data_IF_889552672781
#
_entry.id   IF_889552672781
#
_cell.length_a   1.000
_cell.length_b   1.000
_cell.length_c   1.000
_cell.angle_alpha   90.00
_cell.angle_beta   90.00
_cell.angle_gamma   90.00
#
_symmetry.space_group_name_H-M   'P 1'
#
loop_
_entity.id
_entity.type
_entity.pdbx_description
1 polymer ?
#
# COMPACT_ATOMS: atom_id res chain seq x y z
N UNK A 1 12.29 6.74 6.09
CA UNK A 1 13.00 4.95 5.52
C UNK A 1 11.90 4.23 5.71
N UNK A 2 11.18 3.61 4.79
CA UNK A 2 10.56 2.63 5.46
C UNK A 2 10.27 0.96 4.43
N UNK A 3 10.14 -0.16 4.60
CA UNK A 3 9.76 -0.69 3.40
C UNK A 3 8.46 -1.72 3.25
N UNK A 4 8.48 -2.36 2.74
CA UNK A 4 7.14 -3.50 2.18
C UNK A 4 7.65 -4.70 1.95
N UNK A 5 6.85 -5.44 3.19
CA UNK A 5 6.95 -7.07 2.84
C UNK A 5 5.84 -8.01 3.10
N UNK A 6 5.34 -7.98 1.65
CA UNK A 6 3.88 -8.21 1.43
C UNK A 6 2.79 -7.22 1.23
N UNK A 7 1.70 -7.63 1.71
CA UNK A 7 0.85 -6.56 1.91
C UNK A 7 0.63 -5.47 2.86
N UNK A 8 2.14 -5.17 3.65
CA UNK A 8 2.44 -4.45 4.70
C UNK A 8 3.66 -3.77 4.52
N UNK A 9 3.43 -2.12 4.94
CA UNK A 9 4.44 -1.31 4.75
C UNK A 9 4.58 -1.16 6.56
N UNK A 10 6.14 -1.19 6.27
CA UNK A 10 6.56 -0.81 7.79
C UNK A 10 7.41 0.53 8.32
N UNK A 11 6.69 1.78 8.43
CA UNK A 11 7.27 2.81 8.55
C UNK A 11 8.37 2.88 9.78
N UNK A 12 9.55 2.69 9.76
CA UNK A 12 10.46 2.51 10.89
C UNK A 12 11.14 4.16 11.21
N UNK A 13 11.60 4.92 10.11
CA UNK A 13 12.35 6.03 11.06
C UNK A 13 12.24 7.30 10.49
N UNK A 14 11.19 8.02 10.47
CA UNK A 14 10.45 9.07 10.67
C UNK A 14 11.44 10.30 11.09
N UNK A 15 11.71 10.95 11.18
CA UNK A 15 12.49 12.33 11.68
C UNK A 15 12.85 13.78 11.10
N UNK A 16 11.89 14.50 11.84
CA UNK A 16 12.27 16.07 11.42
C UNK A 16 12.80 16.81 12.37
N UNK A 17 14.35 17.50 12.18
CA UNK A 17 14.76 18.56 12.61
C UNK A 17 14.17 19.58 13.16
N UNK A 18 14.27 19.79 14.85
CA UNK A 18 13.85 20.76 16.00
C UNK A 18 13.27 21.79 15.12
N UNK A 19 13.81 22.45 14.02
CA UNK A 19 13.75 24.20 13.57
C UNK A 19 12.85 23.55 12.56
N UNK A 20 12.63 22.73 11.73
CA UNK A 20 11.89 22.47 10.72
C UNK A 20 9.96 22.16 10.89
N UNK A 21 10.05 21.17 12.33
CA UNK A 21 8.84 21.10 13.08
C UNK A 21 7.59 21.78 12.61
N UNK A 22 6.48 21.53 12.90
CA UNK A 22 5.32 22.33 12.95
C UNK A 22 4.93 22.75 11.40
N UNK A 23 5.98 22.54 10.29
CA UNK A 23 5.69 23.04 9.46
C UNK A 23 5.01 21.96 8.22
N UNK A 24 4.17 20.55 8.83
CA UNK A 24 3.98 19.29 8.10
C UNK A 24 4.85 18.50 7.23
N UNK A 25 6.04 19.05 7.30
CA UNK A 25 7.18 18.23 6.92
C UNK A 25 6.84 16.26 7.22
N UNK A 26 6.42 16.22 8.47
CA UNK A 26 6.50 14.82 9.25
C UNK A 26 5.03 14.47 8.38
N UNK A 27 3.89 14.87 8.39
CA UNK A 27 2.78 14.40 7.61
C UNK A 27 3.28 14.11 6.25
N UNK A 28 3.92 15.06 5.42
CA UNK A 28 4.52 14.76 4.06
C UNK A 28 4.92 13.58 3.93
N UNK A 29 6.56 13.64 4.21
CA UNK A 29 7.06 12.27 4.29
C UNK A 29 6.35 10.90 4.43
N UNK A 30 5.50 11.01 5.58
CA UNK A 30 4.45 9.67 6.03
C UNK A 30 3.53 9.47 5.02
N UNK A 31 2.94 10.83 4.15
CA UNK A 31 2.13 10.15 3.09
C UNK A 31 2.52 10.08 2.18
N UNK A 32 3.94 10.41 1.60
CA UNK A 32 4.62 9.75 0.44
C UNK A 32 5.20 8.24 0.58
N UNK A 33 5.20 7.50 2.07
CA UNK A 33 5.17 6.47 2.35
C UNK A 33 4.20 5.74 1.89
N UNK A 34 3.13 5.66 2.32
CA UNK A 34 2.22 5.68 2.23
C UNK A 34 1.52 5.32 0.99
N UNK A 35 1.68 6.95 -0.09
CA UNK A 35 1.55 6.86 -1.71
C UNK A 35 1.80 5.40 -2.09
N UNK A 36 3.57 5.72 -2.05
CA UNK A 36 4.36 3.85 -2.58
C UNK A 36 3.88 2.96 -2.16
N UNK A 37 3.72 2.75 -0.73
CA UNK A 37 2.56 1.39 -0.55
C UNK A 37 1.76 1.28 -0.92
N UNK A 38 0.85 2.32 -1.33
CA UNK A 38 -0.34 2.14 -2.55
C UNK A 38 0.09 1.09 -3.69
N UNK A 39 0.74 2.35 -3.80
CA UNK A 39 0.95 1.62 -5.58
C UNK A 39 1.75 0.45 -5.67
N UNK A 40 2.46 0.03 -4.19
CA UNK A 40 2.59 -1.41 -4.32
C UNK A 40 1.64 -2.23 -3.75
N UNK A 41 0.44 -1.85 -3.34
CA UNK A 41 -0.52 -2.68 -2.85
C UNK A 41 -0.40 -3.09 -1.51
N UNK A 42 0.06 -2.37 -0.74
CA UNK A 42 -0.19 -2.73 0.62
C UNK A 42 -1.39 -2.31 0.90
N UNK A 43 -1.94 -2.95 1.74
CA UNK A 43 -3.04 -2.67 2.32
C UNK A 43 -3.37 -2.59 4.01
N UNK A 44 -2.00 -2.82 4.64
CA UNK A 44 -2.24 -2.17 6.16
C UNK A 44 -0.63 -1.68 6.01
N UNK A 45 -0.52 -0.49 6.24
CA UNK A 45 0.99 0.36 6.87
C UNK A 45 0.99 0.17 8.51
N UNK A 46 1.99 -0.11 9.09
CA UNK A 46 2.59 -0.48 10.66
C UNK A 46 3.49 0.82 11.20
N UNK A 47 3.44 1.40 12.32
CA UNK A 47 4.37 1.94 12.73
C UNK A 47 4.39 1.26 14.71
N UNK A 48 5.60 1.26 14.62
CA UNK A 48 6.02 1.79 16.41
C UNK A 48 6.26 3.03 16.99
N UNK A 49 5.69 3.69 17.78
CA UNK A 49 6.51 4.67 18.60
C UNK A 49 6.22 4.87 19.90
N UNK A 50 7.00 5.59 20.67
CA UNK A 50 7.45 5.77 21.77
C UNK A 50 5.73 6.03 22.60
N UNK A 51 5.48 5.26 23.23
CA UNK A 51 4.39 5.74 24.02
C UNK A 51 4.38 7.78 24.85
N UNK A 52 5.40 8.26 24.84
CA UNK A 52 5.69 9.37 25.60
C UNK A 52 5.74 10.09 24.25
N UNK A 53 5.92 9.25 23.47
CA UNK A 53 6.14 10.67 21.92
C UNK A 53 4.68 11.06 21.24
N UNK A 54 3.93 12.16 22.09
CA UNK A 54 2.56 12.12 21.79
C UNK A 54 2.16 13.32 20.77
N UNK A 55 3.29 14.07 20.35
CA UNK A 55 3.11 14.71 19.08
C UNK A 55 3.51 13.96 17.99
N UNK A 56 4.07 12.80 17.67
CA UNK A 56 4.47 11.79 16.93
C UNK A 56 3.19 10.84 16.57
N UNK A 57 2.20 10.63 17.91
CA UNK A 57 0.84 10.01 17.89
C UNK A 57 -0.14 10.42 17.68
N UNK A 58 -0.43 11.78 17.44
CA UNK A 58 -1.41 12.70 17.62
C UNK A 58 -1.24 13.66 15.91
N UNK A 59 0.41 12.90 15.09
CA UNK A 59 0.69 13.22 13.67
C UNK A 59 -0.29 11.84 12.79
N UNK A 60 0.21 10.95 13.72
CA UNK A 60 0.28 9.63 12.78
C UNK A 60 -1.58 9.10 13.04
N UNK A 61 -2.43 9.60 13.97
CA UNK A 61 -3.78 9.63 14.33
C UNK A 61 -4.38 10.72 13.23
N UNK A 62 -3.53 12.03 12.83
CA UNK A 62 -4.28 13.24 12.09
C UNK A 62 -4.15 12.37 10.61
N UNK A 63 -3.01 11.53 10.31
CA UNK A 63 -3.39 10.57 9.09
C UNK A 63 -3.88 9.59 9.13
N UNK A 64 -4.90 8.97 9.81
CA UNK A 64 -5.70 8.43 9.81
C UNK A 64 -4.91 6.97 10.53
N UNK A 65 -4.14 6.75 11.10
CA UNK A 65 -3.64 5.33 12.01
C UNK A 65 -4.39 5.24 13.24
N UNK A 66 -4.63 3.88 13.61
CA UNK A 66 -5.11 3.65 14.96
C UNK A 66 -4.46 3.29 15.54
N UNK A 67 -4.37 3.58 16.84
CA UNK A 67 -3.96 2.42 18.04
C UNK A 67 -4.10 1.19 17.65
N UNK A 68 -3.69 -0.08 18.06
CA UNK A 68 -3.39 -1.16 17.57
C UNK A 68 -3.66 -1.92 18.74
N UNK A 69 -1.73 -1.82 19.59
CA UNK A 69 -1.39 -2.49 20.89
C UNK A 69 -0.35 -1.83 21.48
N UNK A 70 -0.19 -2.15 22.45
CA UNK A 70 1.05 -1.99 23.26
C UNK A 70 2.18 -2.76 23.08
N UNK A 71 3.63 -2.83 23.38
CA UNK A 71 4.65 -3.64 23.25
C UNK A 71 5.28 -3.37 24.50
N UNK A 72 5.22 -3.72 25.61
CA UNK A 72 6.00 -3.66 27.10
C UNK A 72 7.59 -3.73 26.77
N UNK A 73 7.93 -2.58 27.45
CA UNK A 73 9.68 -2.53 27.40
C UNK A 73 10.32 -2.69 25.96
N UNK A 74 9.47 -2.10 25.23
CA UNK A 74 10.02 -2.41 23.48
C UNK A 74 11.53 -1.32 23.42
N UNK A 75 11.48 -0.37 24.09
CA UNK A 75 12.50 0.40 23.62
C UNK A 75 13.29 0.22 25.25
N UNK A 76 14.94 0.35 24.63
CA UNK A 76 15.75 0.29 25.88
C UNK A 76 16.30 1.13 26.70
N UNK A 77 16.50 2.11 26.09
CA UNK A 77 16.72 3.61 26.54
C UNK A 77 15.90 4.66 25.92
N UNK A 78 15.50 5.31 27.32
CA UNK A 78 15.09 5.15 28.36
C UNK A 78 14.06 3.52 28.30
N UNK A 79 13.83 2.64 29.22
CA UNK A 79 12.77 1.56 28.80
C UNK A 79 11.60 2.30 28.67
N UNK A 80 11.18 1.92 27.86
CA UNK A 80 9.83 2.34 27.15
C UNK A 80 8.73 1.41 26.57
N UNK A 81 7.59 1.63 26.51
CA UNK A 81 6.65 1.31 25.83
C UNK A 81 6.50 1.74 24.13
N UNK A 82 6.33 0.81 23.36
CA UNK A 82 6.17 1.18 22.23
C UNK A 82 3.97 1.19 21.56
N UNK A 83 3.93 2.36 21.54
CA UNK A 83 2.32 1.99 20.85
C UNK A 83 2.65 1.51 19.57
N UNK A 84 2.02 0.52 19.14
CA UNK A 84 1.72 -0.18 17.43
C UNK A 84 0.83 0.58 16.91
N UNK A 85 0.75 1.31 16.18
CA UNK A 85 -0.29 1.98 15.52
C UNK A 85 -0.09 1.71 13.78
N UNK A 86 -1.69 1.34 12.80
CA UNK A 86 -1.50 0.58 11.83
C UNK A 86 -2.63 1.83 11.45
N UNK A 87 -2.45 1.70 9.81
CA UNK A 87 -3.40 2.17 8.70
C UNK A 87 -4.22 1.35 7.95
N UNK A 88 -5.14 1.02 8.00
CA UNK A 88 -5.49 0.50 6.73
C UNK A 88 -6.05 1.25 5.44
N UNK A 89 -5.00 0.85 4.50
CA UNK A 89 -5.39 1.26 3.02
C UNK A 89 -6.58 0.98 2.81
N UNK A 90 -7.08 2.12 2.42
CA UNK A 90 -8.80 2.21 2.02
C UNK A 90 -8.25 1.26 0.25
N UNK A 91 -8.90 0.18 0.35
CA UNK A 91 -8.96 -0.92 -0.52
C UNK A 91 -8.17 -0.63 -2.10
N UNK A 92 -6.52 -0.43 -1.33
CA UNK A 92 -5.72 -0.40 -2.16
C UNK A 92 -5.04 -1.28 -2.89
N UNK A 93 -5.74 -2.03 -2.96
CA UNK A 93 -5.96 -3.62 -4.16
C UNK A 93 -6.89 -3.15 -5.62
N UNK A 94 -6.97 -1.52 -5.16
CA UNK A 94 -7.32 -1.40 -6.45
C UNK A 94 -6.66 -0.24 -7.21
N UNK A 95 -5.28 -0.59 -7.71
CA UNK A 95 -4.39 -0.04 -8.74
C UNK A 95 -4.86 0.04 -10.21
N UNK A 96 -6.32 -0.75 -10.53
CA UNK A 96 -6.78 -0.09 -11.97
C UNK A 96 -7.87 0.12 -11.48
N UNK A 97 -9.28 -0.29 -10.68
CA UNK A 97 -10.25 -0.12 -10.56
C UNK A 97 -10.61 1.38 -10.16
N UNK A 98 -9.68 2.05 -9.79
CA UNK A 98 -9.52 3.77 -9.26
C UNK A 98 -9.09 4.50 -10.62
N UNK A 99 -8.79 3.87 -11.59
CA UNK A 99 -8.14 4.31 -12.53
C UNK A 99 -9.42 5.36 -13.89
N UNK A 100 -9.26 6.43 -14.20
CA UNK A 100 -10.39 6.72 -14.78
C UNK A 100 -10.92 6.09 -15.89
N UNK A 101 -12.03 5.27 -15.86
CA UNK A 101 -13.03 4.81 -16.35
C UNK A 101 -12.75 4.60 -18.08
N UNK A 102 -11.89 5.99 -18.39
CA UNK A 102 -12.24 6.15 -19.91
C UNK A 102 -10.77 5.32 -20.35
N UNK A 103 -9.24 5.70 -19.50
CA UNK A 103 -8.33 5.08 -19.44
C UNK A 103 -8.19 3.43 -19.55
N UNK A 104 -8.85 2.84 -18.54
CA UNK A 104 -9.23 1.37 -18.03
C UNK A 104 -9.88 1.30 -19.76
N UNK A 105 -10.88 1.21 -19.97
CA UNK A 105 -11.68 0.63 -21.24
C UNK A 105 -10.56 1.09 -22.71
N UNK A 106 -9.63 2.25 -22.44
CA UNK A 106 -8.70 2.41 -23.57
C UNK A 106 -7.81 1.57 -23.56
N UNK A 107 -7.35 0.74 -22.21
CA UNK A 107 -6.03 -0.31 -22.24
C UNK A 107 -6.71 -1.43 -22.38
N UNK A 108 -8.22 -1.96 -22.17
CA UNK A 108 -9.05 -3.70 -22.92
C UNK A 108 -9.15 -2.92 -23.99
N UNK A 109 -9.21 -2.35 -24.83
CA UNK A 109 -9.22 -2.20 -26.51
C UNK A 109 -7.94 -1.99 -27.07
N UNK A 110 -6.84 -1.31 -26.80
CA UNK A 110 -5.33 -1.38 -27.29
C UNK A 110 -4.72 -2.16 -26.63
N UNK A 111 -4.67 -3.23 -25.96
CA UNK A 111 -4.11 -4.03 -25.15
C UNK A 111 -4.58 -5.27 -25.21
N UNK A 112 -4.15 -6.77 -25.81
CA UNK A 112 -4.86 -7.76 -26.04
C UNK A 112 -4.18 -8.36 -24.31
N UNK A 113 -2.98 -7.94 -24.01
CA UNK A 113 -2.20 -8.68 -23.55
C UNK A 113 -2.43 -8.27 -21.39
N UNK A 114 -3.45 -6.58 -21.46
CA UNK A 114 -4.30 -6.05 -19.98
C UNK A 114 -5.58 -7.04 -20.10
N UNK A 115 -6.05 -7.07 -21.32
CA UNK A 115 -7.53 -8.06 -20.74
C UNK A 115 -6.83 -9.66 -20.32
N UNK A 116 -5.87 -10.46 -21.02
CA UNK A 116 -5.15 -11.34 -20.27
C UNK A 116 -5.03 -11.62 -18.98
N UNK A 117 -3.94 -10.25 -18.43
CA UNK A 117 -4.05 -9.86 -16.83
C UNK A 117 -4.79 -9.75 -15.97
N UNK A 118 -5.82 -8.84 -16.83
CA UNK A 118 -6.93 -8.46 -15.94
C UNK A 118 -7.89 -10.26 -15.59
N UNK A 119 -8.47 -10.70 -16.65
CA UNK A 119 -9.28 -12.25 -16.49
C UNK A 119 -8.09 -12.70 -15.65
N UNK A 120 -6.96 -12.95 -15.48
CA UNK A 120 -5.99 -13.92 -14.84
C UNK A 120 -6.16 -12.83 -13.12
N UNK A 121 -6.27 -11.58 -13.55
CA UNK A 121 -5.64 -11.26 -12.07
C UNK A 121 -7.74 -11.40 -11.18
N UNK A 122 -8.48 -11.62 -12.32
CA UNK A 122 -9.97 -12.10 -11.71
C UNK A 122 -9.64 -13.62 -11.11
N UNK A 123 -9.43 -14.19 -11.77
CA UNK A 123 -9.12 -16.00 -11.51
C UNK A 123 -8.22 -15.80 -10.09
N UNK A 124 -7.05 -15.11 -10.13
CA UNK A 124 -6.41 -15.88 -8.88
C UNK A 124 -7.49 -15.08 -7.41
N UNK A 125 -7.99 -13.84 -7.82
CA UNK A 125 -8.97 -13.18 -6.44
C UNK A 125 -10.24 -13.86 -6.10
N UNK A 126 -10.48 -15.13 -7.18
CA UNK A 126 -11.49 -15.72 -7.11
C UNK A 126 -11.13 -16.94 -5.70
N UNK A 127 -10.06 -17.89 -6.65
CA UNK A 127 -9.45 -18.49 -5.98
C UNK A 127 -8.67 -17.96 -4.07
N UNK A 128 -8.19 -17.06 -4.23
CA UNK A 128 -7.58 -16.23 -2.60
C UNK A 128 -9.40 -16.22 -2.28
N UNK A 129 -10.50 -15.50 -2.81
CA UNK A 129 -11.36 -15.88 -1.82
C UNK A 129 -11.91 -17.39 -1.17
N UNK A 130 -11.53 -18.05 -2.14
CA UNK A 130 -12.15 -19.23 -1.98
C UNK A 130 -11.44 -19.74 -0.58
N UNK A 131 -10.02 -19.71 -0.50
CA UNK A 131 -9.34 -19.61 0.34
C UNK A 131 -9.49 -19.28 1.46
N UNK A 132 -10.02 -17.36 1.82
CA UNK A 132 -10.03 -17.56 3.08
C UNK A 132 -11.45 -17.29 3.52
N UNK A 133 -12.49 -17.99 2.90
CA UNK A 133 -14.01 -18.89 3.24
C UNK A 133 -13.41 -19.67 4.30
N UNK A 134 -11.83 -20.68 4.38
CA UNK A 134 -11.98 -21.30 4.83
C UNK A 134 -11.36 -20.95 6.34
N UNK A 135 -11.89 -21.99 7.83
CA UNK A 135 -11.29 -21.93 9.11
C UNK A 135 -10.06 -21.89 9.37
N UNK A 136 -9.56 -22.92 8.61
CA UNK A 136 -8.37 -23.57 8.89
C UNK A 136 -7.94 -23.82 7.22
N UNK A 137 -6.49 -23.78 6.87
CA UNK A 137 -5.47 -23.84 5.84
C UNK A 137 -4.70 -25.35 6.16
N UNK A 138 -4.21 -25.99 5.59
CA UNK A 138 -3.33 -26.74 5.53
C UNK A 138 -1.98 -26.31 5.17
N UNK A 139 -1.40 -26.93 5.35
CA UNK A 139 0.60 -25.73 4.76
C UNK A 139 0.70 -25.76 3.70
N UNK A 140 0.65 -26.95 2.50
CA UNK A 140 0.24 -26.26 1.02
C UNK A 140 -0.66 -25.22 0.99
N UNK A 141 -2.19 -24.87 1.71
CA UNK A 141 -2.73 -24.51 1.59
C UNK A 141 -2.50 -23.10 1.54
N UNK A 142 -1.87 -22.83 2.67
CA UNK A 142 -1.05 -21.23 3.31
C UNK A 142 0.13 -21.16 2.39
N UNK A 143 1.06 -22.47 1.61
CA UNK A 143 1.77 -21.73 0.71
C UNK A 143 1.05 -21.42 -0.59
N UNK A 144 0.10 -22.05 -0.62
CA UNK A 144 -0.79 -22.09 -2.70
C UNK A 144 -1.35 -20.34 -2.50
N UNK A 145 -2.10 -20.00 -1.32
CA UNK A 145 -2.38 -18.72 -0.62
C UNK A 145 -1.31 -17.50 -0.65
N UNK A 146 -0.08 -17.99 -0.80
CA UNK A 146 1.28 -17.16 -0.55
C UNK A 146 1.23 -16.97 -1.94
N UNK A 147 1.74 -18.15 -2.32
CA UNK A 147 1.73 -17.92 -4.10
C UNK A 147 1.02 -16.80 -4.83
N UNK A 148 -0.58 -17.43 -4.71
CA UNK A 148 -1.51 -16.58 -5.80
C UNK A 148 -1.29 -15.17 -4.94
N UNK A 149 -1.12 -14.78 -3.84
CA UNK A 149 -0.64 -13.11 -3.45
C UNK A 149 0.69 -12.73 -4.37
N UNK A 150 1.08 -13.16 -4.22
CA UNK A 150 2.59 -13.21 -5.09
C UNK A 150 2.10 -12.79 -6.98
N UNK A 151 1.20 -14.11 -7.22
CA UNK A 151 0.96 -13.95 -8.60
C UNK A 151 -0.20 -12.77 -8.90
N UNK A 152 -1.03 -12.28 -7.61
CA UNK A 152 -1.77 -11.24 -8.56
C UNK A 152 -1.25 -9.87 -7.83
N UNK A 153 -0.20 -9.47 -7.31
CA UNK A 153 0.95 -8.52 -7.30
C UNK A 153 1.59 -8.52 -8.46
N UNK A 154 1.89 -9.52 -9.08
CA UNK A 154 2.92 -9.31 -10.61
C UNK A 154 1.65 -9.00 -11.88
N UNK A 155 0.69 -9.82 -11.51
CA UNK A 155 -0.05 -9.49 -12.33
C UNK A 155 -0.36 -8.42 -12.80
N UNK A 156 -0.63 -7.61 -11.39
CA UNK A 156 -1.69 -6.08 -11.20
C UNK A 156 -0.43 -4.78 -11.62
N UNK A 157 0.70 -5.40 -10.91
CA UNK A 157 2.19 -4.23 -11.43
C UNK A 157 2.23 -4.44 -13.08
N UNK A 158 2.03 -5.04 -13.37
CA UNK A 158 2.08 -5.68 -15.08
C UNK A 158 0.81 -4.29 -15.57
N UNK A 159 -0.55 -4.60 -15.11
CA UNK A 159 -1.17 -4.22 -15.79
C UNK A 159 -1.08 -2.39 -15.39
N UNK A 160 -0.73 -2.23 -14.19
CA UNK A 160 -0.18 -0.68 -14.29
C UNK A 160 0.59 0.15 -14.88
N UNK A 161 1.55 -1.19 -15.33
CA UNK A 161 2.39 -0.76 -16.15
C UNK A 161 2.02 0.13 -17.29
N UNK A 162 1.09 -0.53 -18.18
CA UNK A 162 0.60 -0.73 -19.09
C UNK A 162 -0.63 0.43 -19.21
N UNK A 163 -1.41 0.67 -17.88
CA UNK A 163 -2.00 2.13 -18.12
C UNK A 163 -1.17 3.29 -17.96
N UNK A 164 -0.23 3.01 -17.14
CA UNK A 164 0.55 4.84 -17.30
C UNK A 164 1.58 4.56 -18.29
N UNK A 165 2.03 3.80 -19.10
CA UNK A 165 2.37 4.03 -20.69
C UNK A 165 1.45 4.61 -21.56
N UNK A 166 0.14 4.74 -21.05
CA UNK A 166 -1.27 5.02 -22.11
C UNK A 166 -1.15 6.61 -21.09
N UNK A 167 -0.97 6.62 -20.33
CA UNK A 167 -1.58 7.67 -19.86
C UNK A 167 -0.11 8.69 -20.53
N UNK A 168 1.03 8.50 -20.32
CA UNK A 168 2.18 9.22 -20.70
C UNK A 168 1.73 9.84 -22.14
N UNK A 169 1.46 8.16 -23.15
CA UNK A 169 1.07 8.65 -24.49
C UNK A 169 0.26 9.55 -24.81
N UNK A 170 -0.58 9.44 -23.72
CA UNK A 170 -1.89 10.80 -24.31
C UNK A 170 -1.76 12.12 -23.69
N UNK A 171 -0.86 12.09 -22.80
CA UNK A 171 0.05 13.93 -22.55
C UNK A 171 0.71 14.05 -23.65
N UNK A 172 1.37 13.44 -23.88
CA UNK A 172 2.55 13.66 -25.19
C UNK A 172 1.84 14.25 -26.53
N UNK A 173 0.23 13.19 -26.75
CA UNK A 173 -0.10 14.01 -27.96
C UNK A 173 -1.11 15.18 -27.48
N UNK A 174 -1.06 15.45 -26.30
CA UNK A 174 -2.31 16.49 -25.79
C UNK A 174 -1.26 17.91 -25.98
N UNK A 175 0.23 17.59 -26.64
CA UNK A 175 0.95 19.04 -27.14
C UNK A 175 0.10 20.38 -27.10
N UNK A 176 1.20 21.56 -26.73
CA UNK A 176 0.23 22.48 -26.08
C UNK A 176 -0.29 23.33 -27.39
N UNK A 177 -1.59 23.25 -26.44
CA UNK A 177 -2.52 24.37 -27.46
C UNK A 177 -2.01 25.90 -27.24
N UNK A 178 -1.82 26.57 -28.39
CA UNK A 178 -1.44 27.66 -29.16
C UNK A 178 -2.15 28.54 -28.58
#
# INVERSE_FOLDING_TARGET
MFWVVFEELHLMNLAVRPEARRRGLGAELARHALAVGSERGVRTALLEVRASNLAAIALYEGLGFAKKCFRKGYYDRPREDAVIMTFLMEKGGATMLNEDPAILELARIESSEFKTLEDAHHGLEAQLSELNKRHFLTAEEEQQKKRIQFDKLATRDKMAAIVRALKQNRTLAAGPSA
#
